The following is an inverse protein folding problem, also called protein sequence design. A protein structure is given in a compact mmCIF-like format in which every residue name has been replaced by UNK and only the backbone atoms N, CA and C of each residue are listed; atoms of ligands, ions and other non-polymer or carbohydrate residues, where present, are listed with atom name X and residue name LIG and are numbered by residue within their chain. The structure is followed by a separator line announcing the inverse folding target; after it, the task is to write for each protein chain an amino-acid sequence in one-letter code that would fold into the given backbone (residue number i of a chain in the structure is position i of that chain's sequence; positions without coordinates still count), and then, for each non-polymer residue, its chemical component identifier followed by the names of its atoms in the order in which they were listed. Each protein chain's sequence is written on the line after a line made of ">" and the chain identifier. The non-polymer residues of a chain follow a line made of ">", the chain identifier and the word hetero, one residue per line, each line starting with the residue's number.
data_IF_927480346620
#
_entry.id   IF_927480346620
#
_cell.length_a   1.000
_cell.length_b   1.000
_cell.length_c   1.000
_cell.angle_alpha   90.00
_cell.angle_beta   90.00
_cell.angle_gamma   90.00
#
_symmetry.space_group_name_H-M   'P 1'
#
loop_
_entity.id
_entity.type
_entity.pdbx_description
1 polymer ?
#
# COMPACT_ATOMS: atom_id res chain seq x y z
N UNK A 1 -31.53 -54.74 22.90
CA UNK A 1 -31.38 -54.15 24.60
C UNK A 1 -30.10 -54.08 24.68
N UNK A 2 -29.57 -52.54 24.32
CA UNK A 2 -28.98 -51.68 25.27
C UNK A 2 -28.00 -51.24 25.21
N UNK A 3 -27.07 -49.67 24.81
CA UNK A 3 -28.10 -48.70 25.34
C UNK A 3 -26.98 -47.83 24.24
N UNK A 4 -27.48 -46.57 23.97
CA UNK A 4 -26.86 -44.99 23.54
C UNK A 4 -25.50 -44.96 24.52
N UNK A 5 -24.82 -44.47 23.66
CA UNK A 5 -23.56 -42.88 24.38
C UNK A 5 -23.41 -42.11 23.26
N UNK A 6 -23.82 -41.25 23.54
CA UNK A 6 -23.85 -39.85 22.88
C UNK A 6 -22.60 -39.26 23.09
N UNK A 7 -22.08 -38.45 22.49
CA UNK A 7 -21.56 -37.23 22.21
C UNK A 7 -20.67 -36.85 23.21
N UNK A 8 -19.51 -36.89 23.40
CA UNK A 8 -18.76 -36.24 24.15
C UNK A 8 -17.46 -35.43 23.54
N UNK A 9 -17.62 -34.10 23.64
CA UNK A 9 -16.42 -33.52 23.69
C UNK A 9 -15.79 -32.99 22.02
N UNK A 10 -15.86 -32.19 22.01
CA UNK A 10 -15.17 -31.40 20.43
C UNK A 10 -15.48 -29.90 20.78
N UNK A 11 -16.34 -29.96 21.56
CA UNK A 11 -17.08 -28.02 21.94
C UNK A 11 -16.15 -27.31 22.90
N UNK A 12 -15.63 -27.76 23.91
CA UNK A 12 -15.01 -27.00 24.60
C UNK A 12 -13.71 -26.63 24.35
N UNK A 13 -12.87 -27.44 23.91
CA UNK A 13 -10.96 -27.51 23.75
C UNK A 13 -10.91 -26.32 22.93
N UNK A 14 -11.72 -26.10 21.63
CA UNK A 14 -11.85 -24.57 20.93
C UNK A 14 -12.24 -23.65 21.48
N UNK A 15 -12.78 -23.54 22.33
CA UNK A 15 -13.07 -21.79 23.13
C UNK A 15 -12.12 -21.33 23.66
N UNK A 16 -11.59 -22.33 24.67
CA UNK A 16 -10.28 -21.74 25.30
C UNK A 16 -8.94 -21.83 24.58
N UNK A 17 -8.68 -22.35 23.23
CA UNK A 17 -7.92 -21.98 22.57
C UNK A 17 -7.77 -20.58 21.71
N UNK A 18 -9.31 -20.07 21.27
CA UNK A 18 -9.40 -18.80 20.99
C UNK A 18 -9.41 -17.79 21.76
N UNK A 19 -9.61 -17.49 22.64
CA UNK A 19 -9.45 -16.73 24.21
C UNK A 19 -8.00 -17.03 24.26
N UNK A 20 -7.32 -17.68 24.31
CA UNK A 20 -6.09 -17.28 24.60
C UNK A 20 -5.20 -16.59 23.09
N UNK A 21 -5.47 -16.97 22.12
CA UNK A 21 -4.94 -16.42 20.96
C UNK A 21 -5.44 -14.94 21.34
N UNK A 22 -6.45 -14.34 21.60
CA UNK A 22 -6.96 -13.27 21.71
C UNK A 22 -6.25 -12.44 22.86
N UNK A 23 -5.91 -12.77 23.75
CA UNK A 23 -5.29 -12.62 25.14
C UNK A 23 -4.04 -12.22 24.88
N UNK A 24 -3.56 -12.97 23.57
CA UNK A 24 -1.53 -12.73 23.22
C UNK A 24 -1.72 -12.20 21.94
N UNK A 25 -2.98 -12.11 21.24
CA UNK A 25 -2.59 -10.74 20.75
C UNK A 25 -2.77 -9.41 21.15
N UNK A 26 -3.99 -9.12 22.40
CA UNK A 26 -3.95 -7.98 22.80
C UNK A 26 -3.05 -7.72 23.65
N UNK A 27 -1.95 -8.57 24.13
CA UNK A 27 -0.47 -8.49 25.07
C UNK A 27 0.35 -7.86 24.44
N UNK A 28 0.54 -8.46 22.32
CA UNK A 28 1.63 -8.06 21.47
C UNK A 28 0.94 -6.89 21.53
N UNK A 29 -0.08 -5.94 21.26
CA UNK A 29 -0.14 -5.13 20.39
C UNK A 29 -0.51 -3.94 21.26
N UNK A 30 -0.55 -4.31 22.78
CA UNK A 30 -0.28 -3.41 24.00
C UNK A 30 1.38 -3.23 24.19
N UNK A 31 1.99 -4.26 24.38
CA UNK A 31 3.55 -4.20 23.76
C UNK A 31 4.04 -3.04 22.86
N UNK A 32 3.62 -3.72 21.59
CA UNK A 32 4.25 -2.33 20.60
C UNK A 32 4.43 -1.20 20.59
N UNK A 33 2.33 -0.84 21.15
CA UNK A 33 2.18 0.36 21.37
C UNK A 33 3.30 1.07 22.74
N UNK A 34 3.77 0.32 23.45
CA UNK A 34 4.39 0.92 24.62
C UNK A 34 5.86 1.16 24.07
N UNK A 35 6.42 0.71 23.39
CA UNK A 35 7.82 0.57 22.75
C UNK A 35 7.28 1.79 21.95
N UNK A 36 6.62 1.99 20.52
CA UNK A 36 5.80 2.64 20.27
C UNK A 36 6.41 4.14 21.07
N UNK A 37 5.44 4.74 21.86
CA UNK A 37 5.46 5.73 22.61
C UNK A 37 6.83 6.05 23.07
N UNK A 38 7.76 5.06 23.81
CA UNK A 38 8.80 5.50 23.73
C UNK A 38 10.13 5.70 23.01
N UNK A 39 9.59 5.06 21.61
CA UNK A 39 10.55 5.66 20.30
C UNK A 39 10.00 7.44 19.89
N UNK A 40 8.57 7.59 20.48
CA UNK A 40 8.06 8.95 20.10
C UNK A 40 9.00 10.19 21.29
N UNK A 41 9.07 9.34 22.72
CA UNK A 41 9.64 10.43 23.63
C UNK A 41 11.12 10.60 22.87
N UNK A 42 11.87 9.65 22.63
CA UNK A 42 13.31 10.09 21.91
C UNK A 42 13.15 11.22 21.16
N UNK A 43 11.90 11.67 20.49
CA UNK A 43 11.92 12.68 19.23
C UNK A 43 11.38 14.19 19.60
N UNK A 44 11.74 15.05 18.67
CA UNK A 44 11.53 16.26 19.04
C UNK A 44 11.18 17.45 17.63
N UNK A 45 11.09 18.73 18.58
CA UNK A 45 10.22 19.54 17.01
C UNK A 45 9.01 18.95 16.15
N UNK A 46 9.47 19.50 14.66
CA UNK A 46 8.72 19.12 14.28
C UNK A 46 8.47 17.55 13.64
N UNK A 47 9.71 16.87 13.92
CA UNK A 47 10.07 15.48 14.03
C UNK A 47 8.71 14.61 14.64
N UNK A 48 8.66 14.88 15.82
CA UNK A 48 8.01 15.00 16.73
C UNK A 48 6.01 13.71 15.98
N UNK A 49 5.93 15.20 15.55
CA UNK A 49 4.53 14.81 14.83
C UNK A 49 4.61 14.55 14.15
N UNK A 50 5.28 14.06 12.85
CA UNK A 50 5.51 13.44 11.85
C UNK A 50 5.29 11.79 12.22
N UNK A 51 6.16 11.58 12.98
CA UNK A 51 6.84 10.18 13.89
C UNK A 51 5.23 9.71 14.41
N UNK A 52 4.34 10.58 15.13
CA UNK A 52 3.55 10.17 15.50
C UNK A 52 2.26 10.24 15.07
N UNK A 53 2.33 10.62 13.29
CA UNK A 53 1.28 10.43 12.55
C UNK A 53 1.73 9.25 11.81
N UNK A 54 3.10 9.05 11.76
CA UNK A 54 3.60 7.26 10.77
C UNK A 54 3.40 6.04 12.06
N UNK A 55 3.80 6.24 13.03
CA UNK A 55 3.32 5.38 14.25
C UNK A 55 1.62 5.21 14.22
N UNK A 56 0.96 6.47 14.37
CA UNK A 56 -0.14 5.73 14.68
C UNK A 56 -1.05 5.11 12.92
N UNK A 57 -0.43 5.43 11.77
CA UNK A 57 -0.59 4.46 10.98
C UNK A 57 0.38 3.05 10.67
N UNK A 58 1.36 2.94 11.75
CA UNK A 58 2.14 1.30 11.72
C UNK A 58 0.77 0.55 12.76
N UNK A 59 0.13 1.21 13.40
CA UNK A 59 -0.17 0.88 14.71
C UNK A 59 -1.63 0.13 14.06
N UNK A 60 -2.01 1.00 13.19
CA UNK A 60 -3.15 0.51 12.39
C UNK A 60 -2.73 -0.70 11.42
N UNK A 61 -1.95 -1.19 11.05
CA UNK A 61 -1.00 -1.97 10.26
C UNK A 61 -0.62 -3.13 11.05
N UNK A 62 -0.29 -2.93 11.69
CA UNK A 62 0.22 -4.39 12.80
C UNK A 62 -1.11 -5.25 13.35
N UNK A 63 -1.97 -3.98 13.24
CA UNK A 63 -3.46 -4.31 14.34
C UNK A 63 -4.03 -5.01 13.35
N UNK A 64 -4.32 -4.71 11.76
CA UNK A 64 -5.10 -5.79 10.74
C UNK A 64 -3.81 -7.01 10.70
N UNK A 65 -2.51 -6.74 10.51
CA UNK A 65 -1.81 -7.84 10.74
C UNK A 65 -2.01 -8.89 11.43
N UNK A 66 -1.85 -8.47 12.75
CA UNK A 66 -2.50 -9.34 14.17
C UNK A 66 -3.99 -9.92 13.70
N UNK A 67 -5.10 -9.04 13.46
CA UNK A 67 -6.49 -9.48 13.31
C UNK A 67 -6.65 -10.58 12.02
N UNK A 68 -5.93 -10.47 10.82
CA UNK A 68 -6.19 -11.01 9.49
C UNK A 68 -6.02 -12.75 9.87
N UNK A 69 -6.61 -13.60 9.54
CA UNK A 69 -6.65 -15.02 9.55
C UNK A 69 -6.84 -16.00 8.67
N UNK A 70 -6.18 -16.49 7.87
CA UNK A 70 -5.86 -17.45 6.70
C UNK A 70 -6.04 -16.92 5.12
N UNK A 71 -6.66 -17.56 4.58
CA UNK A 71 -6.03 -17.11 2.82
C UNK A 71 -6.99 -16.01 2.62
N UNK A 72 -6.61 -14.72 2.07
CA UNK A 72 -7.39 -13.66 2.00
C UNK A 72 -8.16 -13.39 1.30
N UNK A 73 -8.40 -14.81 0.37
CA UNK A 73 -9.09 -14.58 -0.91
C UNK A 73 -9.37 -15.93 -1.15
N UNK A 74 -11.09 -16.42 -1.01
CA UNK A 74 -12.02 -17.06 -1.64
C UNK A 74 -11.77 -17.77 -3.10
N UNK A 75 -10.78 -18.51 -3.35
CA UNK A 75 -11.17 -18.68 -4.85
C UNK A 75 -12.31 -19.18 -5.67
N UNK A 76 -12.93 -19.36 -5.53
CA UNK A 76 -14.74 -20.09 -5.25
C UNK A 76 -14.95 -18.61 -5.79
N UNK A 77 -15.07 -17.63 -5.18
CA UNK A 77 -15.23 -16.01 -4.96
C UNK A 77 -14.95 -15.58 -6.25
N UNK A 78 -13.88 -15.64 -6.90
CA UNK A 78 -13.03 -15.20 -8.10
C UNK A 78 -14.05 -15.51 -9.53
N UNK A 79 -14.33 -14.05 -10.10
CA UNK A 79 -15.48 -14.02 -11.70
C UNK A 79 -14.67 -13.52 -12.21
N UNK A 80 -14.55 -13.86 -13.88
CA UNK A 80 -14.03 -12.97 -14.94
C UNK A 80 -14.62 -11.31 -14.49
N UNK A 81 -13.75 -10.69 -15.00
CA UNK A 81 -14.30 -9.09 -15.13
C UNK A 81 -15.17 -9.04 -15.95
N UNK A 82 -16.25 -7.97 -16.03
CA UNK A 82 -17.32 -7.64 -16.91
C UNK A 82 -16.79 -7.40 -18.00
N UNK A 83 -17.27 -7.40 -19.41
CA UNK A 83 -16.54 -7.33 -20.51
C UNK A 83 -16.66 -5.39 -20.54
N UNK A 84 -16.82 -4.48 -20.07
CA UNK A 84 -17.08 -3.04 -19.96
C UNK A 84 -16.05 -2.70 -18.78
N UNK A 85 -15.64 -3.55 -17.92
CA UNK A 85 -14.98 -3.15 -17.09
C UNK A 85 -13.65 -2.60 -17.13
N UNK A 86 -12.77 -3.14 -18.72
CA UNK A 86 -11.39 -2.99 -19.09
C UNK A 86 -11.77 -2.73 -20.45
N UNK A 87 -11.17 -1.29 -20.57
CA UNK A 87 -11.76 -0.72 -22.04
C UNK A 87 -10.39 -0.86 -22.74
N UNK A 88 -10.42 -1.28 -23.80
CA UNK A 88 -9.34 -1.34 -25.37
C UNK A 88 -8.70 0.46 -25.21
N UNK A 89 -7.59 0.66 -25.18
CA UNK A 89 -6.60 1.63 -25.79
C UNK A 89 -7.77 2.53 -26.68
N UNK A 90 -7.26 1.32 -27.85
CA UNK A 90 -8.20 2.20 -29.03
C UNK A 90 -9.01 2.69 -29.04
N UNK A 91 -10.19 2.55 -28.03
CA UNK A 91 -11.61 2.93 -28.04
C UNK A 91 -11.17 4.29 -27.41
N UNK A 92 -10.33 4.76 -26.74
CA UNK A 92 -10.21 5.74 -26.09
C UNK A 92 -9.28 6.19 -27.04
N UNK A 93 -8.26 6.50 -28.12
CA UNK A 93 -7.87 6.91 -28.89
C UNK A 93 -9.01 7.23 -29.64
N UNK A 94 -9.92 6.90 -30.22
CA UNK A 94 -11.16 7.21 -31.39
C UNK A 94 -12.14 7.59 -30.56
N UNK A 95 -12.10 8.33 -29.58
CA UNK A 95 -12.69 9.28 -29.63
C UNK A 95 -12.32 11.28 -29.60
N UNK A 96 -11.08 11.07 -29.48
CA UNK A 96 -10.04 12.10 -29.95
C UNK A 96 -9.69 12.82 -29.10
N UNK A 97 -9.02 14.10 -28.86
CA UNK A 97 -8.60 15.04 -27.84
C UNK A 97 -9.59 16.11 -27.58
N UNK A 98 -9.99 16.29 -26.30
CA UNK A 98 -10.83 16.92 -25.55
C UNK A 98 -10.45 18.62 -26.31
N UNK A 99 -11.79 19.16 -26.25
CA UNK A 99 -11.30 20.93 -27.13
C UNK A 99 -10.62 21.54 -26.37
N UNK A 100 -10.62 21.42 -25.12
CA UNK A 100 -9.54 21.64 -24.04
C UNK A 100 -8.60 21.26 -22.98
N UNK A 101 -7.38 20.88 -24.23
CA UNK A 101 -6.73 19.64 -23.15
C UNK A 101 -5.57 20.77 -22.26
N UNK A 102 -5.77 22.31 -22.60
CA UNK A 102 -4.66 23.04 -21.32
C UNK A 102 -5.92 22.89 -19.80
N UNK A 103 -7.11 22.64 -19.95
CA UNK A 103 -7.78 22.46 -18.84
C UNK A 103 -8.11 21.10 -18.11
N UNK A 104 -7.35 20.35 -19.15
CA UNK A 104 -7.70 18.66 -18.20
C UNK A 104 -6.27 18.76 -17.68
N UNK A 105 -5.16 19.19 -18.43
CA UNK A 105 -3.69 19.51 -17.54
C UNK A 105 -3.78 20.50 -16.45
N UNK A 106 -4.40 21.51 -16.19
CA UNK A 106 -4.30 21.91 -14.64
C UNK A 106 -4.83 21.25 -14.00
N UNK A 107 -5.67 20.32 -14.26
CA UNK A 107 -6.09 19.49 -13.17
C UNK A 107 -5.46 17.95 -12.55
N UNK A 108 -4.11 17.81 -13.66
CA UNK A 108 -3.64 16.15 -13.61
C UNK A 108 -2.29 16.95 -13.00
N UNK A 109 -2.28 15.61 -11.99
CA UNK A 109 -0.91 15.37 -11.22
C UNK A 109 -0.41 14.45 -11.16
N UNK A 110 1.38 14.57 -11.76
CA UNK A 110 1.90 13.89 -12.17
C UNK A 110 2.63 13.33 -10.90
N UNK A 111 2.69 12.01 -9.86
CA UNK A 111 3.57 11.41 -8.97
C UNK A 111 3.96 10.16 -9.80
N UNK A 112 5.74 10.62 -9.16
CA UNK A 112 6.63 9.27 -9.41
C UNK A 112 6.80 8.47 -8.19
N UNK A 113 6.83 7.58 -7.83
CA UNK A 113 7.14 6.79 -7.00
C UNK A 113 9.06 6.47 -6.47
N UNK A 114 9.27 7.42 -5.69
CA UNK A 114 10.94 7.57 -5.48
C UNK A 114 11.52 6.62 -4.58
N UNK A 115 11.43 5.94 -3.93
CA UNK A 115 11.25 4.87 -2.64
C UNK A 115 12.21 3.82 -2.75
N UNK A 116 12.67 3.41 -4.38
CA UNK A 116 13.72 2.75 -4.99
C UNK A 116 14.50 3.03 -4.84
N UNK A 117 15.91 2.30 -3.94
CA UNK A 117 17.25 2.57 -4.41
C UNK A 117 17.95 1.75 -5.63
N UNK A 118 19.17 2.22 -6.03
CA UNK A 118 19.87 1.50 -7.26
C UNK A 118 20.69 -0.14 -7.32
N UNK A 119 20.27 -0.45 -5.59
CA UNK A 119 20.91 -1.44 -5.07
C UNK A 119 21.37 -2.38 -5.81
N UNK A 120 20.14 -3.19 -6.62
CA UNK A 120 19.93 -4.15 -7.35
C UNK A 120 20.92 -3.95 -8.81
N UNK A 121 21.56 -2.58 -9.07
CA UNK A 121 22.21 -2.30 -10.32
C UNK A 121 23.80 -1.97 -9.73
N UNK A 122 23.93 -2.39 -9.06
CA UNK A 122 25.51 -1.83 -7.91
C UNK A 122 25.41 -0.38 -7.81
N UNK A 123 24.51 0.63 -8.24
CA UNK A 123 24.81 1.49 -7.37
C UNK A 123 24.17 2.19 -6.03
N UNK A 124 24.92 2.89 -5.63
CA UNK A 124 24.31 3.58 -4.28
C UNK A 124 23.68 5.10 -4.65
N UNK A 125 22.63 4.55 -3.51
CA UNK A 125 21.70 6.04 -3.76
C UNK A 125 20.56 5.47 -4.39
N UNK A 126 19.69 6.92 -4.76
CA UNK A 126 18.17 6.93 -5.41
C UNK A 126 17.95 6.23 -6.68
N UNK A 127 17.24 4.98 -7.08
CA UNK A 127 17.44 4.33 -8.89
C UNK A 127 16.72 5.09 -9.65
N UNK A 128 16.08 6.86 -9.54
CA UNK A 128 16.25 7.69 -10.14
C UNK A 128 17.63 8.36 -10.27
N UNK A 129 18.62 8.69 -9.94
CA UNK A 129 19.46 9.15 -10.03
C UNK A 129 21.27 8.81 -11.16
N UNK A 130 20.28 7.31 -11.39
CA UNK A 130 20.82 6.52 -12.28
C UNK A 130 21.16 7.42 -13.80
N UNK A 131 21.92 7.36 -14.49
CA UNK A 131 21.82 7.69 -16.07
C UNK A 131 21.51 6.64 -16.82
N UNK A 132 20.70 6.84 -18.13
CA UNK A 132 19.95 5.85 -18.43
C UNK A 132 20.01 6.36 -20.40
N UNK A 133 20.29 7.49 -20.47
CA UNK A 133 20.77 7.93 -21.93
C UNK A 133 21.03 9.63 -22.08
N UNK A 134 21.98 9.57 -22.48
CA UNK A 134 23.04 11.07 -23.09
C UNK A 134 23.42 11.37 -22.00
N UNK A 135 23.43 10.72 -20.48
CA UNK A 135 24.04 11.34 -19.08
C UNK A 135 22.47 11.77 -18.83
N UNK A 136 21.86 11.71 -19.51
CA UNK A 136 20.45 11.70 -18.20
C UNK A 136 19.51 10.71 -17.52
N UNK A 137 19.50 11.31 -16.37
CA UNK A 137 18.45 10.24 -15.35
C UNK A 137 16.86 9.92 -15.97
N UNK A 138 16.56 9.20 -14.96
CA UNK A 138 14.85 8.74 -14.91
C UNK A 138 14.24 10.22 -14.51
N UNK A 139 15.02 10.81 -13.59
CA UNK A 139 14.28 12.07 -12.83
C UNK A 139 14.48 13.50 -13.98
N UNK A 140 15.89 13.02 -15.21
CA UNK A 140 15.60 14.15 -15.55
C UNK A 140 14.92 14.11 -17.06
N UNK A 141 15.14 12.89 -17.20
CA UNK A 141 13.78 12.74 -18.48
C UNK A 141 12.20 12.93 -18.21
N UNK A 142 11.60 12.48 -16.69
CA UNK A 142 10.55 13.14 -16.36
C UNK A 142 10.72 14.39 -16.44
N UNK A 143 11.75 15.05 -15.54
CA UNK A 143 10.75 16.67 -15.76
C UNK A 143 11.05 16.92 -17.08
N UNK A 144 12.00 16.87 -18.17
CA UNK A 144 11.96 17.25 -19.50
C UNK A 144 10.95 17.01 -20.34
N UNK A 145 10.13 15.98 -19.91
CA UNK A 145 9.31 15.53 -20.58
C UNK A 145 7.20 16.40 -20.09
N UNK A 146 7.29 16.37 -18.59
CA UNK A 146 6.50 17.70 -18.16
C UNK A 146 7.12 19.48 -18.58
N UNK A 147 7.88 19.40 -18.84
CA UNK A 147 8.30 20.81 -19.32
C UNK A 147 8.07 21.23 -20.77
N UNK A 148 8.35 19.82 -21.53
CA UNK A 148 7.82 20.06 -23.06
C UNK A 148 6.29 19.87 -22.99
N UNK A 149 5.37 19.12 -22.19
CA UNK A 149 4.04 19.44 -22.00
C UNK A 149 3.59 20.51 -21.66
N UNK A 150 4.10 21.43 -20.61
CA UNK A 150 3.73 22.35 -20.09
C UNK A 150 4.00 23.59 -20.97
N UNK A 151 5.00 23.64 -21.50
CA UNK A 151 5.81 24.55 -23.05
C UNK A 151 4.52 24.44 -24.11
N UNK A 152 4.15 23.68 -24.46
CA UNK A 152 3.38 23.09 -25.95
C UNK A 152 1.88 23.70 -25.28
N UNK A 153 1.61 23.52 -24.19
CA UNK A 153 -0.21 23.13 -23.75
C UNK A 153 -0.47 24.12 -22.81
N UNK A 154 0.27 24.76 -21.97
CA UNK A 154 -0.15 25.65 -20.58
C UNK A 154 0.94 27.11 -21.10
N UNK A 155 1.54 27.38 -21.58
CA UNK A 155 2.18 28.54 -21.89
C UNK A 155 1.57 29.24 -23.04
#
# INVERSE_FOLDING_TARGET
>A
MALYVEGLNKGAANGGMAQFQEMMRQQLESSMNAELEKLLDSTEGSDREVSRKDFEGFRNLFQRFLQVKGPSIEWIKIQRPPEDSIQPYERILGRGLPNSVADCLNKLVVVKLNGGLGTSMGCKGPKSLISVRNENTFLDLTVQQIEVQNQQYLR
#
